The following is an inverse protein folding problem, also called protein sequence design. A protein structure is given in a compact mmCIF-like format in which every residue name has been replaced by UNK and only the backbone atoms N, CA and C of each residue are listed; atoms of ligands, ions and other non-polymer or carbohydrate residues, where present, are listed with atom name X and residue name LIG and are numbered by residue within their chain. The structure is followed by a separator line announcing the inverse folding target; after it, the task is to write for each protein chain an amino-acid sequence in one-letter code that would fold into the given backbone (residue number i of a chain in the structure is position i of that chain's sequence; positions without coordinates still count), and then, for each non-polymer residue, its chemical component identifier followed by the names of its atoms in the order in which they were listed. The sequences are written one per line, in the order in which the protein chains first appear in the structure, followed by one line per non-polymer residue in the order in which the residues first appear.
data_IF_672823734221
#
_entry.id   IF_672823734221
#
_cell.length_a   1.000
_cell.length_b   1.000
_cell.length_c   1.000
_cell.angle_alpha   90.00
_cell.angle_beta   90.00
_cell.angle_gamma   90.00
#
_symmetry.space_group_name_H-M   'P 1'
#
loop_
_entity.id
_entity.type
_entity.pdbx_description
1 polymer ?
#
# COMPACT_ATOMS: atom_id res chain seq x y z
N UNK A 1 2.27 -0.82 -5.25
CA UNK A 1 3.35 -0.11 -4.93
C UNK A 1 3.79 -0.15 -3.20
N UNK A 2 4.54 -1.00 -2.93
CA UNK A 2 5.09 -1.17 -1.68
C UNK A 2 5.62 0.02 -0.87
N UNK A 3 6.07 0.72 -1.40
CA UNK A 3 6.88 2.10 -0.68
C UNK A 3 6.07 3.68 -1.44
N UNK A 4 4.77 3.22 -1.35
CA UNK A 4 3.97 4.94 -1.40
C UNK A 4 3.85 5.30 -0.11
N UNK A 5 3.65 6.79 0.11
CA UNK A 5 3.86 7.23 1.09
C UNK A 5 2.42 8.13 0.83
N UNK A 6 1.72 8.41 1.72
CA UNK A 6 0.51 8.88 2.14
C UNK A 6 1.27 10.25 2.30
N UNK A 7 0.69 11.72 1.90
CA UNK A 7 1.39 12.56 1.94
C UNK A 7 0.76 13.71 2.47
N UNK A 8 -0.72 13.19 2.32
CA UNK A 8 -1.95 14.60 2.64
C UNK A 8 -3.17 13.44 2.71
N UNK A 9 -3.59 13.94 3.52
CA UNK A 9 -5.31 13.58 4.08
C UNK A 9 -6.15 13.72 4.96
N UNK A 10 -7.10 14.40 4.04
CA UNK A 10 -8.24 15.39 4.91
C UNK A 10 -9.67 14.47 4.98
N UNK A 11 -10.52 14.97 6.30
CA UNK A 11 -11.62 14.67 6.23
C UNK A 11 -12.69 15.24 5.11
N UNK A 12 -14.00 14.65 5.53
CA UNK A 12 -14.98 15.62 4.52
C UNK A 12 -15.07 16.98 4.70
N UNK A 13 -14.88 17.77 5.72
CA UNK A 13 -14.81 18.94 5.28
C UNK A 13 -12.99 19.23 5.20
N UNK A 14 -12.41 18.99 5.22
CA UNK A 14 -10.96 19.54 4.69
C UNK A 14 -10.01 19.81 5.42
N UNK A 15 -10.36 19.11 6.85
CA UNK A 15 -9.28 19.23 7.73
C UNK A 15 -7.79 18.27 7.52
N UNK A 16 -6.93 18.54 7.85
CA UNK A 16 -6.22 18.03 8.06
C UNK A 16 -5.92 16.74 8.85
N UNK A 17 -5.67 15.38 8.62
CA UNK A 17 -5.94 14.82 9.86
C UNK A 17 -4.48 13.81 10.25
N UNK A 18 -3.26 14.68 9.29
CA UNK A 18 -1.84 14.19 10.19
C UNK A 18 -1.84 14.43 11.74
N UNK A 19 -2.28 15.48 11.66
CA UNK A 19 -1.79 15.89 13.20
C UNK A 19 -2.21 14.73 14.21
N UNK A 20 -3.82 14.35 14.17
CA UNK A 20 -4.56 13.31 14.91
C UNK A 20 -3.59 12.06 14.52
N UNK A 21 -3.36 11.52 13.52
CA UNK A 21 -2.66 10.05 12.92
C UNK A 21 -1.00 10.31 13.96
N UNK A 22 -0.97 10.84 14.17
CA UNK A 22 0.94 11.09 14.65
C UNK A 22 0.82 11.32 16.07
N UNK A 23 -0.11 12.00 16.51
CA UNK A 23 -0.79 11.40 18.02
C UNK A 23 -0.88 10.07 18.49
N UNK A 24 -2.01 9.55 18.12
CA UNK A 24 -2.16 7.94 17.79
C UNK A 24 -1.73 6.88 17.28
N UNK A 25 -0.32 7.04 16.22
CA UNK A 25 0.85 6.30 16.21
C UNK A 25 1.37 6.34 17.24
N UNK A 26 2.07 7.20 17.95
CA UNK A 26 2.45 7.64 19.32
C UNK A 26 2.15 6.77 20.49
N UNK A 27 1.08 7.12 20.64
CA UNK A 27 0.36 6.42 21.96
C UNK A 27 0.07 5.56 21.95
N UNK A 28 -0.66 4.37 20.56
CA UNK A 28 0.14 2.97 20.40
C UNK A 28 1.08 2.35 20.33
N UNK A 29 1.92 3.11 19.80
CA UNK A 29 3.22 2.36 19.64
C UNK A 29 4.26 2.60 21.24
N UNK A 30 3.29 3.58 22.17
CA UNK A 30 4.07 3.85 23.42
C UNK A 30 3.38 2.74 24.73
N UNK A 31 1.66 2.12 24.21
CA UNK A 31 0.70 1.77 25.35
C UNK A 31 1.66 0.42 25.38
N UNK A 32 2.93 -0.31 25.22
CA UNK A 32 3.05 -1.55 25.27
C UNK A 32 1.92 -2.72 24.88
N UNK A 33 0.71 -2.45 23.79
CA UNK A 33 -0.05 -3.30 23.36
C UNK A 33 1.31 -4.15 21.86
N UNK A 34 0.97 -4.70 21.42
CA UNK A 34 1.55 -5.25 20.50
C UNK A 34 -0.05 -5.29 19.31
N UNK A 35 0.78 -4.71 18.20
CA UNK A 35 -0.23 -4.39 17.15
C UNK A 35 0.19 -4.84 15.87
N UNK A 36 -0.27 -5.20 14.57
CA UNK A 36 -0.02 -5.27 13.00
C UNK A 36 0.86 -4.20 12.54
N UNK A 37 0.84 -2.71 12.96
CA UNK A 37 0.86 -1.89 12.08
C UNK A 37 2.12 -1.13 13.24
N UNK A 38 2.85 -1.74 13.93
CA UNK A 38 3.98 -1.09 14.60
C UNK A 38 5.16 -0.46 14.26
N UNK A 39 5.38 -1.32 12.62
CA UNK A 39 6.92 -0.71 11.74
C UNK A 39 6.36 0.12 11.18
N UNK A 40 4.73 0.66 10.77
CA UNK A 40 4.42 1.60 10.15
C UNK A 40 4.35 2.98 10.82
N UNK A 41 4.22 2.73 12.39
CA UNK A 41 3.72 3.96 13.16
C UNK A 41 4.79 4.15 13.72
N UNK A 42 6.24 3.53 13.67
CA UNK A 42 7.51 3.67 13.81
C UNK A 42 8.03 4.78 12.72
N UNK A 43 7.95 4.40 11.05
CA UNK A 43 7.51 5.50 10.54
C UNK A 43 7.11 7.13 10.31
N UNK A 44 5.54 6.90 10.91
CA UNK A 44 5.23 8.42 11.27
C UNK A 44 5.52 8.83 12.24
N UNK A 45 6.44 8.48 13.36
CA UNK A 45 6.88 9.17 14.63
C UNK A 45 8.44 9.83 13.84
N UNK A 46 9.08 8.74 13.06
CA UNK A 46 10.63 9.23 12.66
C UNK A 46 10.33 10.04 10.98
N UNK A 47 9.44 10.16 10.39
CA UNK A 47 9.28 10.35 8.62
C UNK A 47 8.21 11.35 8.84
N UNK A 48 7.73 11.57 9.79
CA UNK A 48 6.44 11.95 9.74
C UNK A 48 5.30 11.55 8.70
N UNK A 49 5.09 10.92 8.00
CA UNK A 49 4.41 9.87 6.81
C UNK A 49 3.85 8.84 7.07
N UNK A 50 2.95 7.83 6.88
CA UNK A 50 2.46 6.61 6.44
C UNK A 50 2.59 6.21 5.31
N UNK A 51 3.87 5.11 5.54
CA UNK A 51 3.54 3.70 4.55
C UNK A 51 2.47 3.25 4.05
N UNK A 52 2.24 2.93 2.55
CA UNK A 52 0.91 2.41 2.28
C UNK A 52 0.79 0.85 2.46
N UNK A 53 1.99 0.85 2.37
CA UNK A 53 2.71 -1.40 2.60
C UNK A 53 2.32 -1.80 4.25
N UNK A 54 2.11 -2.81 4.23
CA UNK A 54 2.32 -3.54 5.33
C UNK A 54 3.58 -2.97 5.82
N UNK A 55 3.06 -3.43 7.66
CA UNK A 55 4.41 -3.29 8.79
C UNK A 55 5.40 -4.46 8.13
N UNK A 56 4.75 -5.40 8.09
CA UNK A 56 5.26 -6.64 7.65
C UNK A 56 6.40 -6.86 6.35
N UNK A 57 5.64 -6.33 5.12
CA UNK A 57 6.88 -6.05 4.29
C UNK A 57 7.58 -4.73 4.22
N UNK A 58 7.49 -3.60 5.16
CA UNK A 58 7.99 -2.81 5.22
C UNK A 58 9.36 -3.30 6.35
N UNK A 59 9.28 -3.94 7.17
CA UNK A 59 10.26 -4.68 7.66
C UNK A 59 11.49 -5.44 7.01
N UNK A 60 10.53 -6.27 6.20
CA UNK A 60 11.63 -7.13 5.17
C UNK A 60 12.29 -6.18 3.81
N UNK A 61 11.59 -5.11 3.38
CA UNK A 61 12.12 -4.14 2.32
C UNK A 61 13.25 -3.31 2.87
N UNK A 62 13.44 -3.25 4.65
CA UNK A 62 14.27 -1.88 4.58
C UNK A 62 15.12 -2.87 5.83
N UNK A 63 16.72 -2.68 5.99
CA UNK A 63 17.17 -2.73 6.80
C UNK A 63 17.48 -2.06 8.69
N UNK A 64 16.17 -2.02 9.01
CA UNK A 64 16.02 -0.99 9.65
C UNK A 64 15.62 -1.68 11.17
N UNK A 65 14.82 -2.99 10.45
CA UNK A 65 14.15 -3.89 11.76
C UNK A 65 14.69 -4.93 12.19
N UNK A 66 14.64 -6.03 10.93
CA UNK A 66 15.22 -7.32 10.74
C UNK A 66 16.99 -7.30 11.06
N UNK A 67 17.24 -7.26 11.87
CA UNK A 67 19.14 -7.27 12.57
C UNK A 67 19.55 -8.24 13.27
N UNK A 68 20.84 -9.06 12.14
CA UNK A 68 21.15 -10.29 13.37
C UNK A 68 21.88 -9.25 14.48
N UNK A 69 22.13 -8.38 14.65
CA UNK A 69 22.98 -7.64 15.81
C UNK A 69 21.61 -7.03 17.15
N UNK A 70 20.56 -7.03 16.47
CA UNK A 70 19.57 -6.75 17.40
C UNK A 70 18.23 -8.10 17.05
N UNK A 71 18.08 -8.97 17.36
CA UNK A 71 16.87 -10.01 16.94
C UNK A 71 16.08 -9.71 17.98
N UNK A 72 15.66 -8.91 19.01
CA UNK A 72 14.93 -8.43 20.42
C UNK A 72 13.63 -7.79 19.35
N UNK A 73 14.62 -7.04 18.17
CA UNK A 73 13.42 -5.88 17.93
C UNK A 73 12.01 -6.27 16.97
N UNK A 74 12.50 -7.96 16.44
CA UNK A 74 11.51 -8.51 15.81
C UNK A 74 10.75 -8.88 16.68
N UNK A 75 10.01 -9.49 17.67
CA UNK A 75 9.33 -9.15 19.17
C UNK A 75 8.94 -8.00 19.04
N UNK A 76 9.85 -7.20 19.48
CA UNK A 76 9.46 -5.67 19.79
C UNK A 76 8.78 -5.03 19.14
N UNK A 77 9.10 -5.34 17.50
CA UNK A 77 8.06 -4.60 16.75
C UNK A 77 6.57 -5.58 16.01
N UNK A 78 6.55 -6.77 16.71
CA UNK A 78 5.46 -7.88 15.98
C UNK A 78 5.56 -7.97 14.70
N UNK A 79 6.88 -8.57 14.44
CA UNK A 79 7.25 -8.73 13.31
C UNK A 79 7.13 -10.25 12.53
N UNK A 80 6.10 -10.69 11.84
CA UNK A 80 5.59 -12.03 11.52
C UNK A 80 7.17 -12.55 11.21
N UNK A 81 7.32 -13.31 11.23
CA UNK A 81 8.71 -14.26 10.97
C UNK A 81 7.89 -15.49 9.40
N UNK A 82 8.51 -16.23 8.47
CA UNK A 82 7.39 -16.68 7.76
C UNK A 82 6.32 -16.81 7.26
N UNK A 83 5.53 -15.92 7.13
CA UNK A 83 4.04 -15.56 6.83
C UNK A 83 4.03 -16.28 5.58
N UNK A 84 4.50 -15.85 4.67
CA UNK A 84 4.73 -16.20 3.26
C UNK A 84 4.31 -17.74 3.24
N UNK A 85 4.72 -18.72 3.72
CA UNK A 85 5.06 -19.82 4.03
C UNK A 85 3.45 -20.37 4.65
N UNK A 86 3.10 -19.67 5.32
CA UNK A 86 1.76 -20.01 5.90
C UNK A 86 0.63 -19.55 5.38
N UNK A 87 0.78 -18.22 4.63
CA UNK A 87 0.02 -17.78 3.38
C UNK A 87 -0.34 -19.10 2.81
N UNK A 88 0.91 -19.50 1.99
CA UNK A 88 0.59 -20.57 1.11
C UNK A 88 0.11 -21.79 0.88
N UNK A 89 0.33 -22.31 2.67
CA UNK A 89 -0.41 -23.53 2.87
C UNK A 89 -1.88 -23.42 3.20
N UNK A 90 -2.61 -22.21 3.83
CA UNK A 90 -3.36 -21.63 3.98
C UNK A 90 -4.22 -21.14 2.88
N UNK A 91 -3.56 -20.53 1.29
CA UNK A 91 -4.21 -21.07 0.46
C UNK A 91 -4.86 -22.04 -0.77
N UNK A 92 -3.48 -23.41 0.09
CA UNK A 92 -3.52 -24.34 -0.96
C UNK A 92 -4.48 -25.03 -0.02
N UNK A 93 -5.05 -25.28 1.31
CA UNK A 93 -6.13 -25.89 2.30
C UNK A 93 -7.71 -24.74 1.42
N UNK A 94 -7.95 -23.81 1.05
CA UNK A 94 -8.55 -22.96 1.04
C UNK A 94 -8.81 -22.99 -0.99
N UNK A 95 -7.94 -23.43 -1.54
CA UNK A 95 -8.81 -23.48 -2.70
C UNK A 95 -8.89 -25.39 -2.80
N UNK A 96 -8.90 -26.48 -1.86
CA UNK A 96 -9.59 -27.47 -1.82
C UNK A 96 -10.84 -27.54 -1.57
N UNK A 97 -11.17 -26.61 -0.92
CA UNK A 97 -12.75 -26.17 -0.37
C UNK A 97 -13.12 -25.56 -1.80
N UNK A 98 -12.93 -24.55 -2.20
CA UNK A 98 -13.21 -23.50 -3.13
C UNK A 98 -14.20 -25.11 -4.32
N UNK A 99 -13.40 -25.31 -4.89
CA UNK A 99 -13.35 -26.50 -5.73
C UNK A 99 -13.66 -27.52 -5.30
N UNK A 100 -13.95 -27.92 -4.63
CA UNK A 100 -15.56 -28.59 -4.21
C UNK A 100 -16.78 -27.76 -4.05
N UNK A 101 -16.63 -27.12 -3.78
CA UNK A 101 -18.55 -25.78 -3.51
C UNK A 101 -18.65 -25.69 -5.23
N UNK A 102 -17.71 -24.78 -5.90
CA UNK A 102 -18.09 -24.98 -7.50
C UNK A 102 -18.06 -26.06 -8.26
N UNK A 103 -17.81 -27.39 -7.73
CA UNK A 103 -18.14 -28.76 -8.24
C UNK A 103 -19.36 -29.20 -7.83
N UNK A 104 -19.89 -28.49 -6.63
CA UNK A 104 -21.41 -28.62 -6.32
C UNK A 104 -22.49 -28.03 -6.79
N UNK A 105 -21.99 -26.54 -7.06
CA UNK A 105 -22.77 -25.78 -6.91
C UNK A 105 -23.16 -25.32 -8.73
N UNK A 106 -21.74 -25.96 -9.14
CA UNK A 106 -21.74 -24.98 -10.75
C UNK A 106 -21.68 -23.76 -10.71
N UNK A 107 -21.14 -23.07 -10.19
CA UNK A 107 -21.79 -21.28 -10.41
C UNK A 107 -20.42 -20.92 -9.78
N UNK A 108 -19.46 -19.83 -10.35
CA UNK A 108 -18.88 -19.23 -9.99
C UNK A 108 -19.81 -17.38 -10.04
N UNK A 109 -19.44 -17.63 -9.17
CA UNK A 109 -19.76 -15.77 -8.72
C UNK A 109 -18.68 -14.41 -9.89
N UNK A 110 -19.16 -13.95 -10.23
CA UNK A 110 -18.28 -13.16 -11.06
C UNK A 110 -18.81 -11.56 -10.70
N UNK A 111 -18.10 -11.26 -9.29
CA UNK A 111 -18.31 -10.14 -9.10
C UNK A 111 -16.69 -9.01 -9.65
N UNK A 112 -17.45 -7.44 -10.02
CA UNK A 112 -16.28 -6.85 -10.43
C UNK A 112 -15.16 -6.59 -8.92
N UNK A 113 -14.56 -6.99 -8.95
CA UNK A 113 -13.07 -6.58 -7.78
C UNK A 113 -12.56 -5.66 -7.90
N UNK A 114 -12.17 -4.73 -6.78
CA UNK A 114 -11.73 -3.47 -6.41
C UNK A 114 -10.42 -3.43 -7.22
N UNK A 115 -9.71 -4.67 -8.50
CA UNK A 115 -8.48 -4.40 -8.91
C UNK A 115 -8.89 -3.14 -10.09
N UNK A 116 -7.93 -2.46 -10.42
CA UNK A 116 -8.27 -1.69 -11.20
C UNK A 116 -8.04 -1.56 -12.81
N UNK A 117 -7.51 -3.00 -13.09
CA UNK A 117 -7.47 -3.00 -14.47
C UNK A 117 -8.60 -3.17 -15.60
N UNK A 118 -9.48 -3.58 -14.89
CA UNK A 118 -11.10 -3.67 -15.61
C UNK A 118 -11.44 -2.25 -15.68
N UNK A 119 -11.16 -1.28 -14.76
CA UNK A 119 -11.61 0.45 -14.73
C UNK A 119 -10.72 0.52 -15.77
N UNK A 120 -9.63 0.73 -15.99
CA UNK A 120 -8.63 0.89 -16.77
C UNK A 120 -8.85 0.85 -18.20
N UNK A 121 -9.46 -0.36 -18.43
CA UNK A 121 -9.71 -0.67 -19.89
C UNK A 121 -11.00 -0.20 -20.24
N UNK A 122 -11.80 -0.11 -19.46
CA UNK A 122 -13.25 0.29 -19.49
C UNK A 122 -13.44 1.98 -19.67
N UNK A 123 -11.77 2.57 -19.11
CA UNK A 123 -11.57 4.14 -19.37
C UNK A 123 -11.07 4.99 -20.77
N UNK A 124 -10.53 3.42 -21.48
CA UNK A 124 -9.68 3.48 -22.35
C UNK A 124 -10.89 3.52 -23.75
N UNK A 125 -11.43 2.43 -23.56
CA UNK A 125 -12.84 2.01 -24.29
C UNK A 125 -14.08 3.39 -24.57
N UNK A 126 -14.15 3.30 -23.13
CA UNK A 126 -15.39 4.39 -23.55
C UNK A 126 -15.06 6.02 -23.43
N UNK A 127 -13.82 6.33 -23.42
CA UNK A 127 -13.34 7.78 -23.06
C UNK A 127 -13.82 8.30 -22.01
N UNK A 128 -13.99 7.72 -20.87
CA UNK A 128 -14.62 8.39 -19.58
C UNK A 128 -13.19 7.80 -18.46
N UNK A 129 -12.95 9.11 -17.77
CA UNK A 129 -11.47 9.48 -17.05
C UNK A 129 -11.63 8.48 -15.65
N UNK A 130 -10.84 7.71 -15.83
CA UNK A 130 -10.66 7.11 -14.47
C UNK A 130 -9.22 7.47 -13.58
N UNK A 131 -9.48 7.40 -12.67
CA UNK A 131 -7.81 7.99 -11.65
C UNK A 131 -7.08 6.58 -11.04
N UNK A 132 -6.01 6.56 -11.05
CA UNK A 132 -5.18 5.53 -10.63
C UNK A 132 -3.68 5.83 -9.87
N UNK A 133 -3.15 5.38 -9.13
CA UNK A 133 -2.17 5.48 -9.00
C UNK A 133 -0.53 4.84 -10.05
N UNK A 134 -0.20 5.52 -10.72
CA UNK A 134 1.00 4.80 -12.03
C UNK A 134 1.93 5.07 -11.81
N UNK A 135 2.35 3.98 -12.58
CA UNK A 135 4.31 4.05 -12.80
C UNK A 135 4.59 4.40 -13.60
N UNK A 136 5.17 5.55 -13.80
CA UNK A 136 5.64 6.46 -14.92
C UNK A 136 7.31 6.80 -14.93
N UNK A 137 7.98 7.34 -15.93
CA UNK A 137 8.89 8.32 -16.26
C UNK A 137 8.40 9.52 -15.22
N UNK A 138 9.58 10.00 -14.42
CA UNK A 138 9.25 11.56 -13.53
C UNK A 138 8.75 12.19 -14.62
N UNK A 139 10.16 12.85 -15.86
CA UNK A 139 10.04 13.71 -16.57
C UNK A 139 9.39 15.36 -15.61
N UNK A 140 9.59 15.25 -14.66
CA UNK A 140 9.48 16.55 -13.34
C UNK A 140 8.05 16.80 -12.90
N UNK A 141 7.41 15.54 -12.59
CA UNK A 141 6.17 14.97 -12.55
C UNK A 141 6.50 15.61 -10.71
N UNK A 142 7.73 14.42 -10.20
CA UNK A 142 7.94 15.19 -9.18
C UNK A 142 9.46 16.31 -8.92
N UNK A 143 9.36 16.90 -8.20
CA UNK A 143 10.35 18.25 -8.94
C UNK A 143 12.01 17.98 -7.97
N UNK A 144 12.24 16.60 -7.34
CA UNK A 144 13.46 17.21 -6.65
C UNK A 144 13.75 15.11 -6.58
N UNK A 145 13.12 14.58 -7.30
CA UNK A 145 13.69 13.09 -8.05
C UNK A 145 14.33 13.39 -9.69
N UNK A 146 15.57 12.71 -9.88
CA UNK A 146 16.21 12.78 -10.80
C UNK A 146 14.42 12.37 -12.18
N UNK A 147 14.86 13.33 -13.81
CA UNK A 147 13.75 12.83 -14.59
C UNK A 147 13.51 11.38 -15.33
N UNK A 148 14.31 10.74 -14.98
CA UNK A 148 14.85 9.58 -15.69
C UNK A 148 14.27 8.44 -14.63
N UNK A 149 14.16 8.60 -12.70
CA UNK A 149 13.76 7.91 -12.22
C UNK A 149 12.32 7.49 -12.66
N UNK A 150 12.05 6.16 -12.22
CA UNK A 150 10.45 5.62 -12.56
C UNK A 150 9.48 6.01 -11.24
N UNK A 151 8.86 6.92 -10.94
CA UNK A 151 8.05 7.42 -10.20
C UNK A 151 6.30 6.85 -10.07
N UNK A 152 6.03 6.48 -8.92
CA UNK A 152 4.23 6.80 -8.73
C UNK A 152 3.75 7.91 -8.95
N UNK A 153 2.99 8.34 -9.17
CA UNK A 153 1.86 9.70 -9.43
C UNK A 153 0.52 9.44 -9.75
N UNK A 154 -0.54 10.51 -9.21
CA UNK A 154 -1.47 10.44 -9.57
C UNK A 154 -1.12 10.35 -11.24
N UNK A 155 -2.41 9.00 -12.13
CA UNK A 155 -2.87 9.31 -13.25
C UNK A 155 -4.41 9.38 -13.80
N UNK A 156 -4.47 10.41 -14.68
CA UNK A 156 -5.84 9.62 -15.14
C UNK A 156 -5.76 9.60 -16.67
N UNK A 157 -6.80 8.13 -16.57
CA UNK A 157 -6.47 7.29 -18.11
C UNK A 157 -7.77 7.56 -18.66
N UNK A 158 -7.95 7.63 -20.16
CA UNK A 158 -9.17 7.72 -21.18
C UNK A 158 -8.48 7.23 -22.08
N UNK A 159 -9.61 7.35 -23.34
CA UNK A 159 -9.49 7.02 -24.78
C UNK A 159 -8.33 7.89 -25.51
N UNK A 160 -7.39 8.60 -24.81
CA UNK A 160 -6.01 8.96 -25.42
C UNK A 160 -5.20 8.60 -24.58
N UNK A 161 -5.12 8.09 -23.86
CA UNK A 161 -3.99 7.34 -22.45
C UNK A 161 -3.96 8.16 -21.48
N UNK A 162 -2.55 7.53 -20.64
CA UNK A 162 -2.39 8.00 -19.68
C UNK A 162 -1.72 9.34 -19.65
N UNK A 163 -1.98 10.19 -18.70
CA UNK A 163 -2.15 11.64 -17.93
C UNK A 163 -1.63 11.55 -16.41
N UNK A 164 -0.01 12.07 -15.98
CA UNK A 164 0.18 12.06 -15.04
C UNK A 164 0.03 12.97 -14.63
N UNK A 165 -0.30 13.68 -13.46
CA UNK A 165 -0.71 14.47 -12.83
C UNK A 165 0.83 15.16 -12.13
N UNK A 166 0.92 16.70 -12.17
CA UNK A 166 2.15 16.86 -11.20
C UNK A 166 1.64 16.74 -10.10
N UNK A 167 2.96 15.97 -9.28
CA UNK A 167 3.13 15.90 -7.04
C UNK A 167 3.79 17.27 -6.78
N UNK A 168 4.82 17.73 -7.33
CA UNK A 168 5.88 18.34 -7.05
C UNK A 168 6.86 18.48 -6.15
N UNK A 169 7.09 18.96 -4.97
CA UNK A 169 8.34 18.39 -4.41
C UNK A 169 7.88 17.18 -3.04
N UNK A 170 8.72 16.79 -3.39
CA UNK A 170 8.28 15.67 -1.70
C UNK A 170 8.64 16.31 -0.39
N UNK A 171 8.02 15.91 0.80
CA UNK A 171 9.00 16.36 1.79
C UNK A 171 10.44 15.54 2.31
#
# INVERSE_FOLDING_TARGET
NHMAWLLEIHDKDGNDLYPEIRRIAEEKNTSGEKHEDMVRYEYIRHLGYYCTESSEHNAEYNPFFIKSKYPEMIEEFNIPLDEYPRRCIKQIEGWEKEREDILKDGKIGHERSKEYASYIMEAVVTNTPYKIGGNVLNNGYIDNLPSDACVEVPCYIDGTGVHPVKVGKLP
#
